data_IF_981033711806
#
_entry.id   IF_981033711806
#
_cell.length_a   1.000
_cell.length_b   1.000
_cell.length_c   1.000
_cell.angle_alpha   90.00
_cell.angle_beta   90.00
_cell.angle_gamma   90.00
#
_symmetry.space_group_name_H-M   'P 1'
#
loop_
_entity.id
_entity.type
_entity.pdbx_description
1 polymer ?
#
# COMPACT_ATOMS: atom_id res chain seq x y z
N UNK A 1 21.73 8.71 53.19
CA UNK A 1 20.31 7.94 51.94
C UNK A 1 20.09 9.29 51.05
N UNK A 2 20.59 8.87 50.41
CA UNK A 2 20.83 9.95 48.54
C UNK A 2 20.82 9.51 47.27
N UNK A 3 21.00 7.74 47.60
CA UNK A 3 20.78 7.46 46.04
C UNK A 3 19.78 6.80 45.68
N UNK A 4 19.04 6.80 46.35
CA UNK A 4 17.53 6.54 45.99
C UNK A 4 16.68 7.01 44.89
N UNK A 5 16.94 8.81 44.41
CA UNK A 5 16.31 9.40 43.60
C UNK A 5 17.45 9.51 42.22
N UNK A 6 18.13 9.00 42.29
CA UNK A 6 19.62 8.89 41.03
C UNK A 6 18.67 7.22 40.34
N UNK A 7 18.57 6.42 40.75
CA UNK A 7 18.19 5.34 40.67
C UNK A 7 16.67 5.28 39.88
N UNK A 8 15.50 6.51 39.79
CA UNK A 8 14.58 6.48 39.88
C UNK A 8 14.49 7.72 38.14
N UNK A 9 15.68 8.30 38.02
CA UNK A 9 15.61 9.21 37.17
C UNK A 9 15.97 7.84 35.52
N UNK A 10 16.94 7.05 36.03
CA UNK A 10 17.16 5.76 35.03
C UNK A 10 15.82 4.96 34.56
N UNK A 11 15.08 5.17 34.95
CA UNK A 11 13.93 4.24 34.19
C UNK A 11 12.92 5.52 33.80
N UNK A 12 13.00 6.68 33.77
CA UNK A 12 12.55 7.67 32.71
C UNK A 12 12.65 7.66 31.40
N UNK A 13 13.45 6.74 30.95
CA UNK A 13 13.70 6.50 29.27
C UNK A 13 12.71 5.40 29.06
N UNK A 14 11.05 5.86 28.63
CA UNK A 14 10.12 5.11 28.13
C UNK A 14 10.43 5.46 26.67
N UNK A 15 10.74 4.25 26.19
CA UNK A 15 10.53 3.76 25.31
C UNK A 15 9.69 3.90 23.96
N UNK A 16 10.34 5.21 23.32
CA UNK A 16 9.40 5.28 22.28
C UNK A 16 8.82 4.37 21.33
N UNK A 17 7.49 4.18 21.32
CA UNK A 17 7.13 2.94 20.43
C UNK A 17 7.21 3.23 19.44
N UNK A 18 7.99 3.21 18.32
CA UNK A 18 7.79 3.52 16.77
C UNK A 18 6.22 2.70 16.64
N UNK A 19 5.63 3.07 16.22
CA UNK A 19 4.48 2.86 15.76
C UNK A 19 4.47 2.06 14.56
N UNK A 20 4.33 0.88 14.37
CA UNK A 20 4.42 0.08 12.52
C UNK A 20 3.44 0.98 11.64
N UNK A 21 4.30 0.76 10.22
CA UNK A 21 3.22 1.00 9.17
C UNK A 21 2.25 0.32 9.08
N UNK A 22 0.68 0.58 8.86
CA UNK A 22 -0.46 -0.61 8.89
C UNK A 22 -0.70 0.29 7.19
N UNK A 23 -1.06 -0.83 6.19
CA UNK A 23 -1.72 -0.65 4.92
C UNK A 23 -2.99 -1.56 5.31
N UNK A 24 -4.29 -0.58 4.71
CA UNK A 24 -5.37 -0.69 4.91
C UNK A 24 -6.12 -0.90 3.16
N UNK A 25 -6.96 -2.02 2.78
CA UNK A 25 -7.06 -2.07 1.83
C UNK A 25 -8.95 -2.68 1.82
N UNK A 26 -10.20 -2.28 1.39
CA UNK A 26 -11.29 -2.83 1.29
C UNK A 26 -11.04 -4.12 0.72
N UNK A 27 -11.77 -5.65 1.53
CA UNK A 27 -11.93 -7.02 1.24
C UNK A 27 -12.40 -7.24 0.16
N UNK A 28 -13.10 -6.63 -0.73
CA UNK A 28 -13.39 -6.80 -1.66
C UNK A 28 -14.11 -5.32 -2.84
N UNK A 29 -14.23 -5.05 -4.12
CA UNK A 29 -14.82 -4.87 -4.59
C UNK A 29 -15.62 -4.94 -6.18
N UNK A 30 -16.76 -5.15 -6.92
CA UNK A 30 -17.25 -5.35 -7.83
C UNK A 30 -17.52 -4.35 -8.75
N UNK A 31 -17.38 -4.10 -10.02
CA UNK A 31 -17.57 -3.51 -11.02
C UNK A 31 -17.78 -3.99 -12.50
N UNK A 32 -18.62 -3.64 -13.17
CA UNK A 32 -19.08 -4.21 -14.39
C UNK A 32 -18.38 -4.04 -15.76
N UNK A 33 -18.08 -4.79 -16.21
CA UNK A 33 -17.33 -5.07 -17.64
C UNK A 33 -17.26 -3.14 -18.52
N UNK A 34 -15.73 -3.13 -18.92
CA UNK A 34 -16.07 -2.08 -19.51
C UNK A 34 -15.56 -0.68 -18.66
N UNK A 35 -16.28 -0.97 -17.13
CA UNK A 35 -16.50 0.03 -16.12
C UNK A 35 -14.91 -0.04 -15.60
N UNK A 36 -14.80 1.33 -14.93
CA UNK A 36 -13.28 1.96 -14.42
C UNK A 36 -13.53 1.47 -12.99
N UNK A 37 -12.23 1.12 -12.19
CA UNK A 37 -12.38 0.60 -10.73
C UNK A 37 -10.65 1.36 -10.11
N UNK A 38 -11.63 1.85 -8.91
CA UNK A 38 -10.30 2.47 -7.94
C UNK A 38 -10.12 1.89 -6.97
N UNK A 39 -9.03 0.77 -6.58
CA UNK A 39 -8.83 0.03 -5.43
C UNK A 39 -7.68 1.35 -4.53
N UNK A 40 -7.85 1.11 -3.19
CA UNK A 40 -7.51 2.50 -2.47
C UNK A 40 -6.47 1.50 -1.48
N UNK A 41 -5.30 1.74 -0.94
CA UNK A 41 -4.37 1.46 0.01
C UNK A 41 -4.18 2.83 1.22
N UNK A 42 -4.96 2.50 2.42
CA UNK A 42 -4.91 3.32 3.59
C UNK A 42 -3.84 3.57 4.16
N UNK A 43 -2.94 4.72 4.68
CA UNK A 43 -1.82 4.42 5.27
C UNK A 43 -2.50 4.79 6.69
N UNK A 44 -2.12 4.03 7.59
CA UNK A 44 -2.01 4.06 8.98
C UNK A 44 -0.91 4.07 10.04
N UNK A 45 -0.68 4.34 11.19
CA UNK A 45 0.45 3.71 11.92
C UNK A 45 1.13 4.70 12.30
N UNK A 46 1.12 5.96 12.00
CA UNK A 46 1.52 7.54 12.08
C UNK A 46 2.61 7.99 10.92
N UNK A 47 2.63 7.05 9.97
CA UNK A 47 2.98 7.10 8.37
C UNK A 47 2.34 8.05 7.49
N UNK A 48 3.00 9.22 6.37
CA UNK A 48 2.19 9.70 5.09
C UNK A 48 2.64 9.01 4.17
N UNK A 49 1.53 8.75 3.23
CA UNK A 49 1.70 8.21 1.87
C UNK A 49 2.75 9.53 1.11
N UNK A 50 2.82 10.53 1.13
CA UNK A 50 4.23 11.32 1.16
C UNK A 50 5.61 10.93 0.74
N UNK A 51 5.61 10.10 1.71
CA UNK A 51 6.89 9.71 2.17
C UNK A 51 7.27 8.19 1.86
N UNK A 52 6.36 7.77 0.99
CA UNK A 52 6.80 6.30 0.21
C UNK A 52 6.48 6.06 -1.18
N UNK A 53 7.29 5.45 -2.00
CA UNK A 53 6.70 4.33 -2.64
C UNK A 53 5.44 3.78 -2.98
N UNK A 54 4.71 3.87 -3.47
CA UNK A 54 3.61 2.32 -3.58
C UNK A 54 3.63 1.47 -4.69
N UNK A 55 4.03 0.19 -4.54
CA UNK A 55 4.24 -1.10 -5.65
C UNK A 55 2.97 -1.58 -5.93
N UNK A 56 2.28 -2.24 -6.81
CA UNK A 56 0.91 -2.52 -6.73
C UNK A 56 1.15 -3.88 -7.75
N UNK A 57 0.44 -5.13 -7.17
CA UNK A 57 0.67 -6.55 -7.53
C UNK A 57 -0.54 -6.85 -7.72
N UNK A 58 -0.70 -7.45 -9.31
CA UNK A 58 -2.21 -8.80 -9.46
C UNK A 58 -1.81 -9.81 -9.15
N UNK A 59 -2.47 -10.66 -8.35
CA UNK A 59 -2.35 -12.05 -8.23
C UNK A 59 -3.54 -12.96 -8.69
N UNK A 60 -3.46 -13.93 -9.53
CA UNK A 60 -4.70 -14.68 -9.61
C UNK A 60 -4.86 -15.77 -8.80
N UNK A 61 -5.57 -16.25 -9.32
CA UNK A 61 -5.52 -17.96 -8.34
C UNK A 61 -4.85 -19.03 -9.13
N UNK A 62 -3.74 -19.28 -7.90
CA UNK A 62 -3.13 -20.64 -8.39
C UNK A 62 -1.62 -20.02 -8.95
N UNK A 63 -1.60 -18.31 -9.36
CA UNK A 63 -0.51 -17.92 -10.11
C UNK A 63 -0.15 -16.69 -8.71
N UNK A 64 1.62 -16.72 -8.86
CA UNK A 64 2.43 -15.94 -7.70
C UNK A 64 2.25 -14.69 -8.01
N UNK A 65 2.08 -13.39 -7.47
CA UNK A 65 2.00 -11.79 -7.76
C UNK A 65 2.54 -11.28 -8.43
N UNK A 66 2.16 -11.28 -9.49
CA UNK A 66 2.52 -10.18 -10.86
C UNK A 66 3.12 -8.82 -10.50
N UNK A 67 3.90 -8.35 -10.58
CA UNK A 67 4.29 -6.83 -10.49
C UNK A 67 3.01 -5.87 -11.51
N UNK A 68 2.76 -4.81 -10.82
CA UNK A 68 1.86 -3.81 -12.13
C UNK A 68 2.74 -2.85 -12.15
N UNK A 69 2.44 -1.57 -11.28
CA UNK A 69 3.34 -0.42 -11.25
C UNK A 69 3.37 -0.53 -10.11
N UNK A 70 4.98 0.92 -10.10
CA UNK A 70 5.05 1.50 -9.07
C UNK A 70 5.02 3.16 -9.00
N UNK A 71 4.53 3.55 -7.91
CA UNK A 71 4.10 5.61 -7.78
C UNK A 71 4.63 5.70 -6.99
N UNK A 72 5.42 6.94 -7.13
CA UNK A 72 6.18 8.13 -6.03
C UNK A 72 5.42 9.16 -5.78
N UNK A 73 5.25 9.94 -7.42
CA UNK A 73 4.64 11.25 -7.90
C UNK A 73 4.98 10.80 -9.53
N UNK A 74 4.41 11.83 -10.27
CA UNK A 74 4.07 11.49 -11.60
C UNK A 74 5.09 11.80 -12.36
N UNK A 75 6.73 11.90 -12.05
CA UNK A 75 7.74 12.12 -12.30
C UNK A 75 8.64 11.15 -11.81
N UNK A 76 8.39 10.05 -11.09
CA UNK A 76 8.97 9.00 -10.27
C UNK A 76 7.28 7.99 -10.18
N UNK A 77 7.46 7.67 -11.36
CA UNK A 77 6.45 6.49 -11.77
C UNK A 77 7.29 5.72 -12.70
N UNK A 78 6.57 3.73 -12.66
CA UNK A 78 7.20 3.04 -13.44
C UNK A 78 6.01 1.78 -13.47
N UNK A 79 5.38 1.76 -15.02
CA UNK A 79 4.44 0.54 -15.28
C UNK A 79 5.63 -0.67 -15.40
N UNK A 80 5.05 -2.15 -15.39
CA UNK A 80 5.76 -3.07 -15.39
C UNK A 80 5.70 -4.01 -16.70
N UNK A 81 6.35 -5.12 -17.00
CA UNK A 81 6.32 -4.92 -18.31
C UNK A 81 5.23 -5.78 -18.93
N UNK A 82 4.97 -5.38 -19.92
CA UNK A 82 3.52 -6.00 -20.42
C UNK A 82 2.35 -5.71 -19.88
N UNK A 83 2.18 -5.08 -18.73
CA UNK A 83 1.19 -4.05 -17.98
C UNK A 83 0.30 -2.92 -18.65
N UNK A 84 -1.09 -3.51 -19.30
CA UNK A 84 -1.61 -2.52 -20.04
C UNK A 84 -1.71 -1.39 -19.86
N UNK A 85 -1.68 -0.31 -20.43
CA UNK A 85 -2.01 1.06 -19.81
C UNK A 85 -3.53 1.99 -18.94
N UNK A 86 -3.99 1.06 -19.35
CA UNK A 86 -5.54 1.39 -18.61
C UNK A 86 -5.30 1.10 -16.91
N UNK A 87 -4.30 0.61 -16.84
CA UNK A 87 -3.80 0.59 -15.16
C UNK A 87 -3.03 1.91 -15.13
N UNK A 88 -3.15 2.71 -13.93
CA UNK A 88 -2.69 4.01 -13.45
C UNK A 88 -2.67 4.11 -11.57
N UNK A 89 -1.22 4.44 -10.65
CA UNK A 89 -1.23 4.92 -9.71
C UNK A 89 -1.32 6.33 -10.01
N UNK A 90 -2.12 6.05 -8.50
CA UNK A 90 -1.78 7.84 -7.94
C UNK A 90 -1.85 7.88 -6.38
N UNK A 91 -1.99 8.98 -5.54
CA UNK A 91 -2.11 9.65 -4.33
C UNK A 91 -3.00 10.42 -3.69
N UNK A 92 -3.67 10.17 -2.74
CA UNK A 92 -4.55 11.27 -1.86
C UNK A 92 -3.90 11.53 -0.69
N UNK A 93 -2.77 12.35 -0.78
CA UNK A 93 -2.70 13.12 0.24
C UNK A 93 -3.41 13.63 1.61
N UNK A 94 -4.39 13.84 0.63
CA UNK A 94 -5.99 14.78 1.77
C UNK A 94 -6.50 13.15 2.72
N UNK A 95 -6.99 12.34 2.30
CA UNK A 95 -6.99 10.55 2.41
C UNK A 95 -5.80 9.65 3.10
N UNK A 96 -4.60 10.12 3.18
CA UNK A 96 -3.36 9.10 3.19
C UNK A 96 -3.71 8.10 2.85
N UNK A 97 -4.01 7.59 1.17
CA UNK A 97 -4.35 6.89 0.24
C UNK A 97 -3.62 6.51 -0.78
N UNK A 98 -3.18 5.79 -1.05
CA UNK A 98 -2.92 4.94 -2.49
C UNK A 98 -3.64 4.61 -3.31
N UNK A 99 -4.07 4.77 -4.98
CA UNK A 99 -5.07 4.36 -5.60
C UNK A 99 -4.36 4.01 -6.78
N UNK A 100 -4.70 2.75 -7.17
CA UNK A 100 -4.57 1.64 -8.69
C UNK A 100 -6.28 2.11 -8.96
N UNK A 101 -5.80 2.89 -10.17
CA UNK A 101 -7.49 2.85 -11.41
C UNK A 101 -7.00 2.03 -12.27
N UNK A 102 -7.94 1.45 -13.00
CA UNK A 102 -8.17 0.43 -13.80
C UNK A 102 -9.21 1.24 -14.96
N UNK A 103 -8.93 1.30 -15.69
CA UNK A 103 -9.96 1.93 -16.87
C UNK A 103 -10.62 0.71 -17.41
N UNK A 104 -11.68 0.30 -18.04
CA UNK A 104 -11.80 -0.65 -19.41
C UNK A 104 -11.88 -1.66 -18.71
N UNK A 105 -12.13 -2.20 -17.41
CA UNK A 105 -12.28 -3.85 -16.84
C UNK A 105 -12.52 -4.80 -17.67
N UNK A 106 -11.37 -5.41 -18.02
CA UNK A 106 -11.84 -7.02 -18.78
C UNK A 106 -11.71 -8.01 -17.87
N UNK A 107 -12.25 -8.95 -18.70
CA UNK A 107 -12.70 -10.35 -17.05
C UNK A 107 -11.01 -11.06 -17.09
N UNK A 108 -10.18 -10.72 -17.65
CA UNK A 108 -8.76 -11.09 -16.90
C UNK A 108 -8.49 -10.05 -15.83
N UNK A 109 -9.06 -8.82 -15.48
CA UNK A 109 -8.53 -7.84 -14.40
C UNK A 109 -8.97 -8.94 -12.93
N UNK A 110 -10.30 -9.72 -12.99
CA UNK A 110 -10.66 -10.09 -11.77
C UNK A 110 -9.67 -11.33 -10.79
N UNK A 111 -9.26 -10.48 -9.64
CA UNK A 111 -8.18 -11.42 -8.95
C UNK A 111 -7.61 -10.38 -8.28
N UNK A 112 -6.85 -11.15 -7.11
CA UNK A 112 -6.63 -10.29 -5.84
C UNK A 112 -5.15 -9.23 -6.19
N UNK A 113 -5.48 -8.20 -5.30
CA UNK A 113 -4.78 -6.73 -5.99
C UNK A 113 -4.06 -6.38 -4.08
N UNK A 114 -2.82 -6.00 -4.18
CA UNK A 114 -2.05 -6.21 -3.05
C UNK A 114 -0.82 -4.36 -3.30
N UNK A 115 -1.02 -4.01 -2.44
CA UNK A 115 -0.35 -2.83 -2.01
C UNK A 115 0.99 -3.13 -1.09
N UNK A 116 1.89 -2.65 -1.26
CA UNK A 116 3.18 -2.64 -0.73
C UNK A 116 4.13 -0.79 -0.87
N UNK A 117 4.59 -0.65 -0.22
CA UNK A 117 5.46 0.30 0.19
C UNK A 117 6.84 0.42 0.50
N UNK A 118 7.44 1.25 -0.04
CA UNK A 118 8.63 1.17 0.33
C UNK A 118 9.47 2.34 0.43
N UNK A 119 10.21 2.78 1.54
CA UNK A 119 10.56 4.42 1.88
C UNK A 119 11.72 4.66 0.40
N UNK A 120 11.66 5.83 0.09
CA UNK A 120 13.12 6.37 -1.09
C UNK A 120 14.25 6.03 -0.21
N UNK A 121 14.63 5.47 0.47
CA UNK A 121 15.36 5.35 1.24
C UNK A 121 16.21 3.82 1.86
N UNK A 122 14.93 3.18 1.95
CA UNK A 122 14.92 1.63 2.94
C UNK A 122 13.71 1.11 2.38
N UNK A 123 13.93 -0.51 2.54
CA UNK A 123 12.68 -1.02 1.86
C UNK A 123 12.01 -1.81 3.52
N UNK A 124 10.94 -1.18 4.07
CA UNK A 124 10.18 -2.22 4.83
C UNK A 124 9.61 -3.26 4.22
N UNK A 125 9.43 -4.13 4.34
CA UNK A 125 8.79 -5.58 4.26
C UNK A 125 7.90 -6.16 5.40
N UNK A 126 7.19 -5.30 5.80
CA UNK A 126 6.19 -6.28 6.90
C UNK A 126 5.26 -6.84 6.02
N UNK A 127 5.35 -7.95 6.55
CA UNK A 127 4.39 -9.53 6.03
C UNK A 127 3.45 -9.75 6.51
N UNK A 128 2.33 -8.61 6.63
CA UNK A 128 0.76 -9.45 6.87
C UNK A 128 -0.14 -9.42 5.75
N UNK A 129 -0.43 -10.33 5.83
CA UNK A 129 -1.53 -10.59 4.20
C UNK A 129 -2.65 -9.91 4.16
N UNK A 130 -2.75 -8.32 3.07
CA UNK A 130 -3.61 -7.46 3.09
C UNK A 130 -3.78 -7.21 1.70
N UNK A 131 -4.89 -7.43 0.89
CA UNK A 131 -5.01 -7.58 -0.50
C UNK A 131 -6.73 -7.04 -0.73
N UNK A 132 -6.84 -6.21 -1.65
CA UNK A 132 -8.39 -6.28 -2.33
C UNK A 132 -8.66 -7.75 -3.52
N UNK A 133 -9.89 -8.00 -3.45
CA UNK A 133 -10.53 -8.56 -4.21
C UNK A 133 -11.53 -8.08 -5.24
N UNK A 134 -10.82 -8.22 -6.61
CA UNK A 134 -11.66 -7.35 -7.89
C UNK A 134 -12.49 -8.46 -8.60
N UNK A 135 -13.46 -8.39 -8.09
CA UNK A 135 -15.32 -9.16 -8.93
C UNK A 135 -15.57 -8.40 -10.19
N UNK A 136 -15.64 -9.07 -11.20
CA UNK A 136 -16.34 -8.03 -12.40
C UNK A 136 -17.97 -9.06 -12.27
N UNK A 137 -18.95 -8.35 -12.13
CA UNK A 137 -19.94 -8.27 -12.22
C UNK A 137 -21.02 -8.09 -13.22
#
# INVERSE_FOLDING_TARGET
MAWTPLLLLLLSHCTGSLSQPVLTQPASLSASPGASASLTCTFSGGINVGDYTIHWYQQKPGSPPRYLLKYKSDSDKHQGSGVPSRFSGSKDASANTGILRISGLQSEDEADYYCAIGRSSASHSDTHRWGSILAIS
#
